data_IF_427938085339
#
_entry.id   IF_427938085339
#
_cell.length_a   1.000
_cell.length_b   1.000
_cell.length_c   1.000
_cell.angle_alpha   90.00
_cell.angle_beta   90.00
_cell.angle_gamma   90.00
#
_symmetry.space_group_name_H-M   'P 1'
#
loop_
_entity.id
_entity.type
_entity.pdbx_description
1 polymer ?
#
# COMPACT_ATOMS: atom_id res chain seq x y z
N UNK A 1 -23.49 -0.46 19.97
CA UNK A 1 -22.58 -1.83 19.27
C UNK A 1 -21.53 -1.83 19.89
N UNK A 2 -20.59 -3.16 19.87
CA UNK A 2 -19.50 -2.69 21.05
C UNK A 2 -18.23 -1.88 20.01
N UNK A 3 -17.88 -1.49 21.22
CA UNK A 3 -16.49 -1.00 20.76
C UNK A 3 -15.57 -1.47 20.05
N UNK A 4 -14.34 -0.85 19.19
CA UNK A 4 -13.53 -1.49 18.38
C UNK A 4 -12.57 -0.60 18.22
N UNK A 5 -11.68 -1.78 18.26
CA UNK A 5 -9.59 -0.74 18.53
C UNK A 5 -8.98 -1.35 17.66
N UNK A 6 -8.11 -0.30 17.32
CA UNK A 6 -6.53 -0.58 16.78
C UNK A 6 -5.99 -0.43 17.49
N UNK A 7 -4.72 -1.24 18.04
CA UNK A 7 -4.35 -1.65 19.29
C UNK A 7 -3.01 -1.24 19.17
N UNK A 8 -2.32 -1.96 17.70
CA UNK A 8 -0.84 -2.19 17.52
C UNK A 8 -1.17 -2.16 15.87
N UNK A 9 0.10 -1.41 15.98
CA UNK A 9 0.50 -1.44 14.10
C UNK A 9 2.16 -1.99 14.23
N UNK A 10 2.63 -2.73 13.19
CA UNK A 10 3.61 -2.85 12.65
C UNK A 10 4.35 -2.79 10.89
N UNK A 11 5.68 -2.89 10.96
CA UNK A 11 6.30 -2.16 9.75
C UNK A 11 7.14 -4.01 9.74
N UNK A 12 7.02 -3.87 8.14
CA UNK A 12 8.33 -4.54 7.77
C UNK A 12 8.91 -3.92 6.69
N UNK A 13 10.58 -4.24 6.71
CA UNK A 13 10.86 -3.37 5.37
C UNK A 13 12.10 -4.04 4.80
N UNK A 14 11.95 -4.17 3.64
CA UNK A 14 13.22 -4.78 3.06
C UNK A 14 14.25 -4.55 2.91
N UNK A 15 15.66 -5.42 2.69
CA UNK A 15 16.60 -5.20 3.25
C UNK A 15 17.34 -4.03 2.27
N UNK A 16 16.70 -4.23 0.82
CA UNK A 16 17.35 -3.42 -0.25
C UNK A 16 16.58 -2.30 -0.74
N UNK A 17 17.61 -1.05 -0.08
CA UNK A 17 17.62 0.19 -0.81
C UNK A 17 17.72 0.45 -1.97
N UNK A 18 16.47 1.64 -2.96
CA UNK A 18 16.91 1.79 -4.46
C UNK A 18 17.10 3.38 -4.35
N UNK A 19 17.84 4.19 -4.53
CA UNK A 19 17.81 5.92 -4.45
C UNK A 19 17.60 6.16 -6.01
N UNK A 20 16.88 7.35 -5.94
CA UNK A 20 16.88 7.46 -7.38
C UNK A 20 18.09 8.00 -8.19
N UNK A 21 19.18 7.88 -8.20
CA UNK A 21 20.17 8.24 -8.45
C UNK A 21 20.92 6.54 -9.28
N UNK A 22 20.81 5.40 -7.96
CA UNK A 22 21.21 4.17 -8.58
C UNK A 22 20.06 3.63 -9.70
N UNK A 23 18.64 4.33 -9.34
CA UNK A 23 17.66 3.93 -10.52
C UNK A 23 17.92 4.31 -11.79
N UNK A 24 17.98 5.86 -11.76
CA UNK A 24 18.50 6.69 -13.24
C UNK A 24 19.49 6.00 -13.91
N UNK A 25 20.86 5.74 -13.06
CA UNK A 25 22.13 5.47 -13.59
C UNK A 25 21.44 4.13 -14.38
N UNK A 26 20.78 3.01 -13.61
CA UNK A 26 20.69 1.78 -14.61
C UNK A 26 20.11 2.29 -15.61
N UNK A 27 18.52 2.41 -15.49
CA UNK A 27 17.51 3.02 -16.08
C UNK A 27 18.16 3.82 -17.70
N UNK A 28 18.80 4.85 -17.27
CA UNK A 28 19.72 5.24 -18.59
C UNK A 28 20.39 4.44 -19.69
N UNK A 29 21.26 3.53 -18.55
CA UNK A 29 22.20 2.71 -19.65
C UNK A 29 21.64 1.35 -20.22
N UNK A 30 20.53 1.08 -19.73
CA UNK A 30 18.77 0.66 -20.59
C UNK A 30 18.44 1.59 -21.42
N UNK A 31 17.97 2.62 -21.49
CA UNK A 31 18.16 3.31 -22.41
C UNK A 31 18.89 3.60 -23.50
N UNK A 32 20.64 3.72 -22.91
CA UNK A 32 21.31 3.89 -23.91
C UNK A 32 21.78 2.23 -25.07
N UNK A 33 21.70 1.31 -24.74
CA UNK A 33 21.31 0.17 -24.83
C UNK A 33 20.38 -0.45 -25.77
N UNK A 34 19.55 -0.10 -25.41
CA UNK A 34 18.61 -0.07 -26.27
C UNK A 34 18.01 0.88 -27.58
N UNK A 35 18.45 2.14 -27.72
CA UNK A 35 18.95 2.71 -28.48
C UNK A 35 19.54 2.21 -29.26
N UNK A 36 20.88 2.18 -29.24
CA UNK A 36 22.02 1.56 -29.64
C UNK A 36 21.38 0.28 -30.83
N UNK A 37 21.22 -0.48 -29.97
CA UNK A 37 20.35 -1.74 -30.69
C UNK A 37 19.43 -1.17 -32.08
N UNK A 38 18.77 -0.23 -31.56
CA UNK A 38 17.42 0.24 -32.48
C UNK A 38 17.90 1.04 -33.58
N UNK A 39 19.24 1.76 -33.29
CA UNK A 39 19.76 2.77 -34.07
C UNK A 39 19.35 3.09 -35.77
N UNK A 40 19.14 2.19 -36.62
CA UNK A 40 18.58 1.67 -38.09
C UNK A 40 16.75 2.01 -37.81
N UNK A 41 15.85 1.32 -37.08
CA UNK A 41 14.67 1.57 -37.03
C UNK A 41 14.27 2.72 -36.20
N UNK A 42 15.20 3.49 -35.06
CA UNK A 42 14.83 4.95 -34.98
C UNK A 42 14.79 6.13 -36.22
N UNK A 43 15.88 5.72 -36.84
CA UNK A 43 16.46 6.68 -38.11
C UNK A 43 15.41 6.84 -39.38
N UNK A 44 14.60 5.28 -39.33
CA UNK A 44 13.82 5.24 -40.09
C UNK A 44 12.30 5.61 -39.55
N UNK A 45 12.24 6.07 -38.47
CA UNK A 45 10.99 6.62 -37.35
C UNK A 45 9.97 5.51 -37.44
N UNK A 46 10.17 4.40 -37.35
CA UNK A 46 10.02 2.75 -36.48
C UNK A 46 9.51 2.94 -35.56
N UNK A 47 10.94 3.40 -34.52
CA UNK A 47 10.55 3.01 -33.37
C UNK A 47 11.04 4.38 -32.67
N UNK A 48 10.49 5.00 -31.79
CA UNK A 48 10.64 6.23 -30.92
C UNK A 48 12.44 5.70 -30.16
N UNK A 49 12.78 7.24 -29.97
CA UNK A 49 13.69 7.08 -28.83
C UNK A 49 13.42 6.54 -27.28
N UNK A 50 14.34 6.42 -27.13
CA UNK A 50 13.79 6.07 -25.08
C UNK A 50 14.45 6.75 -24.55
N UNK A 51 13.69 7.93 -23.83
CA UNK A 51 14.26 8.83 -23.38
C UNK A 51 14.97 8.64 -22.45
N UNK A 52 16.04 9.35 -21.81
CA UNK A 52 16.49 9.50 -20.46
C UNK A 52 15.74 9.75 -19.19
N UNK A 53 16.09 8.97 -18.21
CA UNK A 53 15.42 10.04 -16.53
C UNK A 53 16.58 10.59 -15.82
N UNK A 54 16.14 11.07 -14.78
CA UNK A 54 16.84 11.84 -14.18
C UNK A 54 16.21 12.32 -12.16
N UNK A 55 17.00 12.12 -11.51
CA UNK A 55 16.31 12.38 -10.24
C UNK A 55 15.87 13.42 -10.32
N UNK A 56 15.94 14.49 -10.52
CA UNK A 56 15.36 15.82 -10.61
C UNK A 56 13.82 15.29 -11.35
N UNK A 57 13.91 14.85 -12.58
CA UNK A 57 12.27 14.40 -12.95
C UNK A 57 11.28 13.26 -12.26
N UNK A 58 12.26 12.28 -11.34
CA UNK A 58 11.50 11.38 -10.60
C UNK A 58 10.89 12.18 -9.12
N UNK A 59 11.25 13.12 -8.66
CA UNK A 59 11.25 13.84 -7.16
C UNK A 59 10.45 14.59 -7.77
N UNK A 60 10.53 15.65 -8.49
CA UNK A 60 9.71 16.50 -9.26
C UNK A 60 8.20 16.07 -9.73
N UNK A 61 7.86 14.73 -10.47
CA UNK A 61 6.76 14.60 -10.69
C UNK A 61 6.02 13.46 -9.62
N UNK A 62 6.74 13.12 -8.51
CA UNK A 62 6.32 12.12 -7.47
C UNK A 62 6.70 12.69 -6.26
N UNK A 63 7.60 13.42 -5.92
CA UNK A 63 7.87 13.37 -4.61
C UNK A 63 9.20 12.44 -3.62
N UNK A 64 8.75 11.08 -4.54
CA UNK A 64 9.90 10.16 -4.48
C UNK A 64 10.79 10.17 -4.27
N UNK A 65 12.33 9.97 -3.21
CA UNK A 65 13.67 10.01 -3.28
C UNK A 65 14.43 8.18 -3.37
N UNK A 66 13.46 7.78 -2.88
CA UNK A 66 13.82 6.51 -2.46
C UNK A 66 12.78 5.60 -2.66
N UNK A 67 12.80 4.13 -2.52
CA UNK A 67 12.55 2.82 -2.46
C UNK A 67 12.69 1.50 -1.68
N UNK A 68 12.35 1.00 -1.05
CA UNK A 68 12.66 -0.01 -0.72
C UNK A 68 12.04 -1.27 -1.41
N UNK A 69 12.84 -2.63 -1.29
CA UNK A 69 12.63 -3.72 -2.84
C UNK A 69 13.08 -5.08 -1.83
N UNK A 70 12.72 -6.03 -2.54
CA UNK A 70 12.75 -7.38 -1.97
C UNK A 70 14.46 -7.47 -2.58
N UNK A 71 14.30 -7.44 -3.75
CA UNK A 71 16.15 -7.76 -4.54
C UNK A 71 16.01 -6.31 -5.51
N UNK A 72 17.19 -5.60 -4.86
CA UNK A 72 17.50 -4.50 -6.02
C UNK A 72 18.59 -4.90 -6.95
N UNK A 73 18.97 -6.03 -7.00
CA UNK A 73 19.93 -6.60 -7.80
C UNK A 73 19.55 -7.03 -9.08
N UNK A 74 18.19 -7.46 -9.31
CA UNK A 74 17.75 -7.57 -10.25
C UNK A 74 17.16 -6.30 -11.25
N UNK A 75 16.69 -5.43 -10.37
CA UNK A 75 16.27 -4.24 -10.83
C UNK A 75 17.14 -3.24 -10.94
N UNK A 76 18.14 -3.38 -10.65
CA UNK A 76 19.13 -2.50 -10.95
C UNK A 76 20.03 -3.23 -11.94
N UNK A 77 20.07 -4.18 -12.76
CA UNK A 77 20.27 -4.69 -14.22
C UNK A 77 20.22 -4.34 -15.32
N UNK A 78 20.45 -3.58 -15.92
CA UNK A 78 19.93 -2.57 -17.07
C UNK A 78 19.57 -3.62 -18.54
N UNK A 79 20.12 -5.15 -17.97
CA UNK A 79 19.83 -5.87 -19.12
C UNK A 79 18.39 -6.54 -18.96
N UNK A 80 18.41 -6.84 -17.49
CA UNK A 80 16.77 -7.51 -16.58
C UNK A 80 15.80 -6.45 -16.70
N UNK A 81 16.38 -5.69 -15.48
CA UNK A 81 15.02 -4.82 -14.67
C UNK A 81 13.94 -5.32 -14.33
N UNK A 82 14.02 -6.18 -13.26
CA UNK A 82 13.34 -6.98 -13.36
C UNK A 82 13.75 -7.82 -11.97
N UNK A 83 13.09 -8.12 -10.51
CA UNK A 83 13.65 -8.30 -9.43
C UNK A 83 13.64 -9.86 -9.23
N UNK A 84 14.59 -10.56 -9.17
CA UNK A 84 15.31 -11.82 -8.95
C UNK A 84 14.25 -12.25 -7.91
N UNK A 85 13.34 -12.98 -7.85
CA UNK A 85 12.51 -13.67 -6.50
C UNK A 85 12.53 -15.43 -7.12
N UNK A 86 13.64 -16.14 -6.54
CA UNK A 86 13.22 -17.67 -6.56
C UNK A 86 12.17 -17.89 -6.22
N UNK A 87 11.70 -19.32 -7.28
CA UNK A 87 10.68 -20.36 -6.54
C UNK A 87 11.53 -20.72 -4.88
N UNK A 88 10.47 -20.84 -4.37
CA UNK A 88 10.35 -21.38 -2.90
C UNK A 88 10.05 -22.76 -2.80
N UNK A 89 10.74 -24.12 -2.32
CA UNK A 89 10.25 -25.43 -1.80
C UNK A 89 8.96 -24.97 -0.87
N UNK A 90 8.23 -26.29 -1.75
CA UNK A 90 6.43 -25.85 -1.11
C UNK A 90 5.95 -25.92 -0.08
N UNK A 91 7.42 -26.50 0.67
CA UNK A 91 7.54 -26.78 2.89
C UNK A 91 7.81 -25.47 3.62
N UNK A 92 7.81 -24.15 2.59
CA UNK A 92 8.34 -22.82 2.76
C UNK A 92 7.43 -22.35 2.93
N UNK A 93 7.04 -20.89 3.82
CA UNK A 93 5.85 -20.60 3.37
C UNK A 93 6.57 -19.56 2.03
N UNK A 94 5.74 -19.18 1.75
CA UNK A 94 5.43 -17.64 0.52
C UNK A 94 6.11 -16.73 0.88
N UNK A 95 6.70 -15.57 0.11
CA UNK A 95 7.70 -14.44 0.84
C UNK A 95 6.43 -13.64 1.17
N UNK A 96 5.78 -13.73 0.54
CA UNK A 96 4.75 -12.26 1.24
C UNK A 96 3.94 -12.79 2.21
N UNK A 97 3.95 -13.92 2.55
CA UNK A 97 3.50 -14.52 4.43
C UNK A 97 4.68 -14.75 5.35
N UNK A 98 6.12 -14.44 4.52
CA UNK A 98 7.34 -14.15 5.97
C UNK A 98 7.16 -12.74 5.82
N UNK A 99 7.20 -12.06 4.91
CA UNK A 99 7.10 -10.46 4.92
C UNK A 99 5.63 -10.01 6.14
N UNK A 100 4.64 -10.58 5.61
CA UNK A 100 3.11 -10.08 6.45
C UNK A 100 3.63 -10.66 7.94
N UNK A 101 4.50 -11.91 8.62
CA UNK A 101 4.82 -12.47 9.84
C UNK A 101 5.70 -11.48 10.20
N UNK A 102 6.83 -11.05 9.64
CA UNK A 102 7.55 -9.99 10.40
C UNK A 102 7.00 -8.81 10.66
N UNK A 103 5.85 -8.09 10.04
CA UNK A 103 5.02 -6.98 10.13
C UNK A 103 3.84 -7.00 11.18
N UNK A 104 3.35 -8.47 11.47
CA UNK A 104 2.48 -8.99 12.14
C UNK A 104 2.87 -9.18 13.97
N UNK A 105 4.30 -9.61 13.86
CA UNK A 105 4.98 -9.77 15.43
C UNK A 105 5.50 -8.53 15.84
N UNK A 106 5.85 -6.99 15.48
CA UNK A 106 5.68 -6.17 15.71
C UNK A 106 4.19 -5.24 16.19
N UNK A 107 3.30 -6.06 15.16
CA UNK A 107 1.40 -5.26 15.87
C UNK A 107 1.30 -5.77 16.96
N UNK A 108 1.48 -6.94 16.84
CA UNK A 108 1.08 -8.15 18.32
C UNK A 108 1.93 -7.65 19.25
N UNK A 109 3.54 -7.41 19.10
CA UNK A 109 4.39 -6.83 20.31
C UNK A 109 3.54 -5.30 20.72
N UNK A 110 3.72 -4.43 19.82
CA UNK A 110 2.74 -2.66 20.05
C UNK A 110 1.16 -3.18 20.93
N UNK A 111 0.92 -4.06 20.39
CA UNK A 111 -0.49 -4.51 20.91
C UNK A 111 -0.53 -5.17 22.56
N UNK A 112 0.72 -5.46 23.00
CA UNK A 112 0.61 -6.67 24.08
C UNK A 112 -0.29 -7.64 24.26
N UNK A 113 0.08 -8.15 22.54
CA UNK A 113 -0.91 -9.63 22.66
C UNK A 113 -0.06 -10.45 21.77
N UNK A 114 -0.30 -11.72 22.27
CA UNK A 114 -0.20 -13.22 22.28
C UNK A 114 -0.66 -13.50 20.46
N UNK A 115 0.31 -14.38 19.37
CA UNK A 115 -0.27 -14.85 18.48
C UNK A 115 -1.70 -15.80 18.80
N UNK A 116 -1.80 -16.36 19.81
CA UNK A 116 -3.00 -17.39 20.14
C UNK A 116 -3.79 -16.47 20.43
N UNK A 117 -3.80 -15.43 21.03
CA UNK A 117 -5.27 -14.99 21.31
C UNK A 117 -5.82 -14.54 19.99
N UNK A 118 -4.98 -14.56 18.43
CA UNK A 118 -5.74 -13.85 17.61
C UNK A 118 -6.54 -14.84 16.90
N UNK A 119 -8.16 -14.72 16.90
CA UNK A 119 -9.22 -15.32 16.25
C UNK A 119 -9.16 -15.06 14.37
N UNK A 120 -8.67 -14.06 14.28
CA UNK A 120 -9.03 -13.91 12.53
C UNK A 120 -7.37 -13.15 11.85
N UNK A 121 -7.47 -14.08 11.31
CA UNK A 121 -6.18 -13.23 10.14
C UNK A 121 -6.40 -12.83 8.79
N UNK A 122 -6.81 -11.16 8.35
CA UNK A 122 -6.58 -10.75 7.13
C UNK A 122 -5.76 -10.72 6.46
N UNK A 123 -5.30 -11.42 5.52
CA UNK A 123 -4.27 -10.43 4.01
C UNK A 123 -4.69 -9.40 3.38
N UNK A 124 -4.69 -8.67 3.19
CA UNK A 124 -5.21 -7.41 2.47
C UNK A 124 -4.52 -6.65 1.82
N UNK A 125 -4.16 -6.93 0.32
CA UNK A 125 -2.64 -6.55 -0.29
C UNK A 125 -3.64 -6.08 -1.71
N UNK A 126 -2.71 -5.71 -2.57
CA UNK A 126 -3.01 -4.82 -4.19
C UNK A 126 -3.01 -6.17 -4.95
N UNK A 127 -1.98 -7.53 -4.58
CA UNK A 127 -1.64 -8.52 -5.20
C UNK A 127 -1.41 -9.35 -4.47
N UNK A 128 -1.65 -10.45 -4.88
CA UNK A 128 -1.33 -11.77 -4.55
C UNK A 128 -0.25 -12.64 -5.27
N UNK A 129 1.09 -13.58 -4.60
CA UNK A 129 1.93 -14.39 -5.10
C UNK A 129 1.40 -15.49 -5.82
N UNK A 130 -0.07 -15.98 -5.10
CA UNK A 130 -0.28 -17.16 -6.03
C UNK A 130 -2.41 -16.85 -5.23
N UNK A 131 -3.24 -17.79 -6.19
CA UNK A 131 -4.56 -17.77 -5.93
C UNK A 131 -4.62 -18.42 -4.38
N UNK A 132 -4.05 -20.00 -4.39
CA UNK A 132 -4.17 -20.75 -3.06
C UNK A 132 -3.20 -21.72 -3.01
N UNK A 133 -3.09 -22.15 -1.48
CA UNK A 133 -3.32 -21.38 -0.29
C UNK A 133 -3.59 -20.14 -0.39
N UNK A 134 -4.67 -19.36 0.77
CA UNK A 134 -4.00 -18.31 1.29
C UNK A 134 -3.63 -17.74 1.79
N UNK A 135 -2.45 -16.67 1.96
CA UNK A 135 -1.55 -16.00 2.23
C UNK A 135 -1.69 -15.75 4.12
N UNK A 136 -2.94 -15.78 4.00
CA UNK A 136 -3.83 -15.45 5.51
C UNK A 136 -3.70 -16.54 5.99
N UNK A 137 -3.41 -17.83 5.70
CA UNK A 137 -3.61 -19.39 5.95
C UNK A 137 -2.04 -19.76 6.34
N UNK A 138 -1.38 -19.06 5.59
CA UNK A 138 0.25 -19.41 5.84
C UNK A 138 0.55 -18.58 7.17
N UNK A 139 0.20 -17.37 7.14
CA UNK A 139 0.71 -16.63 8.27
C UNK A 139 -0.16 -17.05 9.74
N UNK A 140 -0.98 -17.58 9.36
CA UNK A 140 -2.28 -18.31 10.51
C UNK A 140 -1.22 -19.16 11.15
N UNK A 141 -0.73 -19.98 10.24
CA UNK A 141 0.06 -21.12 10.58
C UNK A 141 1.53 -20.54 10.89
N UNK A 142 2.34 -19.94 10.83
CA UNK A 142 3.29 -19.59 10.97
C UNK A 142 3.73 -18.61 12.41
N UNK A 143 2.39 -18.15 12.79
CA UNK A 143 2.70 -17.32 14.31
C UNK A 143 1.92 -18.38 14.97
N UNK A 144 0.79 -19.34 14.73
CA UNK A 144 0.12 -20.29 15.82
C UNK A 144 -0.99 -19.40 16.22
N UNK A 145 -1.57 -18.69 15.14
CA UNK A 145 -3.05 -18.12 15.39
C UNK A 145 -3.60 -19.02 15.51
N UNK A 146 -5.07 -18.57 16.33
CA UNK A 146 -6.29 -19.67 16.44
C UNK A 146 -7.28 -19.52 15.17
N UNK A 147 -8.63 -19.85 15.38
CA UNK A 147 -9.91 -18.95 14.32
C UNK A 147 -9.09 -19.82 12.99
N UNK A 148 -10.07 -18.51 11.89
CA UNK A 148 -9.79 -18.94 11.26
C UNK A 148 -9.03 -17.59 10.02
N UNK A 149 -8.38 -17.85 8.76
CA UNK A 149 -7.82 -16.44 8.01
C UNK A 149 -8.23 -16.59 6.88
N UNK A 150 -8.30 -15.88 5.95
CA UNK A 150 -8.57 -15.38 4.43
C UNK A 150 -8.01 -14.39 3.55
N UNK A 151 -7.27 -14.32 2.64
CA UNK A 151 -6.86 -12.99 1.71
C UNK A 151 -8.26 -12.48 1.30
N UNK A 152 -8.16 -10.52 0.73
CA UNK A 152 -8.73 -9.79 -0.27
C UNK A 152 -7.77 -8.96 -0.47
N UNK A 153 -8.34 -8.10 -1.73
CA UNK A 153 -8.02 -7.50 -2.29
C UNK A 153 -8.87 -6.30 -2.96
N UNK A 154 -8.80 -5.09 -2.61
CA UNK A 154 -8.97 -3.99 -2.87
C UNK A 154 -8.14 -3.08 -3.70
N UNK A 155 -6.95 -3.30 -4.18
CA UNK A 155 -5.81 -2.68 -5.28
C UNK A 155 -5.40 -1.79 -3.47
N UNK A 156 -4.97 -0.77 -3.75
CA UNK A 156 -4.57 0.06 -2.83
C UNK A 156 -5.22 0.60 -1.61
N UNK A 157 -6.78 0.30 -1.80
CA UNK A 157 -7.24 0.14 -0.85
C UNK A 157 -7.79 -1.00 0.36
N UNK A 158 -6.87 -1.86 0.03
CA UNK A 158 -7.00 -3.17 0.75
C UNK A 158 -6.62 -2.93 2.35
N UNK A 159 -6.12 -2.29 2.78
CA UNK A 159 -5.46 -2.40 4.01
C UNK A 159 -6.58 -1.40 5.03
N UNK A 160 -7.38 -0.67 4.09
CA UNK A 160 -8.93 -0.03 5.08
C UNK A 160 -9.83 -0.62 4.66
N UNK A 161 -10.13 -1.34 3.80
CA UNK A 161 -10.97 -2.60 3.70
C UNK A 161 -11.38 -3.32 4.89
N UNK A 162 -10.03 -4.21 4.56
CA UNK A 162 -9.30 -5.18 5.71
C UNK A 162 -9.52 -4.88 6.96
N UNK A 163 -8.91 -3.38 7.48
CA UNK A 163 -9.67 -2.92 8.95
C UNK A 163 -11.00 -3.03 9.49
N UNK A 164 -12.19 -2.14 8.01
CA UNK A 164 -13.37 -2.41 8.29
C UNK A 164 -13.74 -3.85 8.81
N UNK A 165 -13.67 -5.16 7.56
CA UNK A 165 -13.83 -6.43 7.54
C UNK A 165 -13.34 -7.07 9.21
N UNK A 166 -12.58 -6.57 9.82
CA UNK A 166 -12.08 -6.68 11.26
C UNK A 166 -12.89 -6.67 12.09
N UNK A 167 -13.03 -5.08 11.69
CA UNK A 167 -14.00 -3.90 12.87
C UNK A 167 -15.07 -4.81 13.13
N UNK A 168 -16.15 -4.88 12.01
CA UNK A 168 -17.24 -5.66 11.48
C UNK A 168 -17.35 -7.00 12.18
N UNK A 169 -16.19 -8.17 12.17
CA UNK A 169 -16.17 -9.20 12.97
C UNK A 169 -16.40 -9.48 14.39
N UNK A 170 -15.30 -8.16 14.35
CA UNK A 170 -15.30 -8.11 16.07
C UNK A 170 -16.46 -7.50 16.84
N UNK A 171 -17.48 -6.45 15.72
CA UNK A 171 -18.60 -5.61 16.24
C UNK A 171 -19.56 -6.84 16.30
N UNK A 172 -19.54 -8.38 15.25
CA UNK A 172 -20.74 -9.54 15.62
C UNK A 172 -20.18 -10.12 16.55
N UNK A 173 -18.96 -10.56 17.39
CA UNK A 173 -18.80 -11.25 18.22
C UNK A 173 -17.69 -12.37 17.75
N UNK A 174 -17.91 -12.49 16.29
CA UNK A 174 -16.95 -13.74 15.13
C UNK A 174 -15.55 -13.39 15.37
N UNK A 175 -15.51 -12.65 15.68
CA UNK A 175 -13.69 -12.19 16.55
C UNK A 175 -13.65 -11.70 17.72
N UNK A 176 -12.10 -11.48 18.38
CA UNK A 176 -12.79 -10.76 19.65
C UNK A 176 -10.99 -10.34 18.65
N UNK A 177 -9.93 -10.92 18.95
CA UNK A 177 -9.15 -9.82 17.96
C UNK A 177 -8.39 -10.69 16.88
N UNK A 178 -8.45 -9.48 15.92
CA UNK A 178 -8.28 -9.85 14.46
C UNK A 178 -6.88 -9.35 14.16
N UNK A 179 -5.72 -9.83 13.37
CA UNK A 179 -4.76 -9.35 12.25
C UNK A 179 -5.04 -8.65 10.75
N UNK A 180 -5.05 -7.59 10.65
CA UNK A 180 -4.87 -7.20 9.36
C UNK A 180 -4.12 -6.87 8.96
N UNK A 181 -3.13 -7.34 7.36
CA UNK A 181 -1.94 -7.55 6.94
C UNK A 181 -1.97 -6.92 5.99
N UNK A 182 -0.98 -6.16 5.78
CA UNK A 182 -1.12 -5.87 4.02
C UNK A 182 0.56 -5.79 3.51
N UNK A 183 1.30 -7.44 2.76
CA UNK A 183 2.00 -7.24 2.31
C UNK A 183 2.16 -7.18 1.16
N UNK A 184 2.75 -5.86 1.06
CA UNK A 184 2.99 -5.37 -0.94
C UNK A 184 4.08 -5.84 -1.38
N UNK A 185 4.21 -6.53 -2.51
CA UNK A 185 5.50 -6.79 -3.08
C UNK A 185 5.05 -6.34 -5.08
N UNK A 186 4.80 -4.72 -5.11
CA UNK A 186 4.70 -4.26 -6.44
C UNK A 186 6.03 -4.34 -7.25
N UNK A 187 7.50 -4.25 -6.68
CA UNK A 187 7.98 -4.22 -7.25
C UNK A 187 8.25 -5.57 -8.61
N UNK A 188 7.55 -6.55 -8.52
CA UNK A 188 6.86 -7.83 -9.47
C UNK A 188 6.26 -7.35 -10.50
N UNK A 189 5.33 -6.42 -10.47
CA UNK A 189 4.94 -6.45 -11.69
C UNK A 189 4.46 -5.01 -12.03
N UNK A 190 5.68 -3.92 -11.55
CA UNK A 190 6.55 -2.96 -12.50
C UNK A 190 6.98 -3.28 -13.47
N UNK A 191 6.58 -2.34 -14.74
CA UNK A 191 7.24 -2.03 -15.49
C UNK A 191 8.60 -0.89 -15.75
N UNK A 192 9.66 -1.81 -14.77
CA UNK A 192 11.33 -0.73 -14.58
C UNK A 192 11.87 -0.21 -15.41
N UNK A 193 10.84 -0.62 -16.65
CA UNK A 193 11.95 0.08 -18.29
C UNK A 193 10.77 0.85 -19.08
N UNK A 194 9.38 0.89 -17.87
CA UNK A 194 8.75 2.44 -18.37
C UNK A 194 8.92 4.31 -18.03
N UNK A 195 9.61 4.52 -17.76
CA UNK A 195 10.07 5.85 -17.82
C UNK A 195 9.35 6.62 -16.71
N UNK A 196 7.89 6.66 -17.42
CA UNK A 196 6.79 7.10 -16.80
C UNK A 196 6.47 6.56 -15.24
N UNK A 197 6.66 5.65 -15.11
CA UNK A 197 6.50 4.44 -14.01
C UNK A 197 7.51 4.07 -13.12
N UNK A 198 8.56 3.85 -13.80
CA UNK A 198 9.62 3.18 -13.24
C UNK A 198 10.05 3.31 -11.80
N UNK A 199 10.02 4.63 -11.36
CA UNK A 199 10.29 5.20 -9.80
C UNK A 199 8.84 4.93 -8.92
N UNK A 200 7.51 4.25 -9.38
CA UNK A 200 6.54 4.98 -8.45
C UNK A 200 6.36 4.16 -7.17
N UNK A 201 6.86 2.52 -7.27
CA UNK A 201 6.68 2.01 -6.09
C UNK A 201 7.71 1.41 -5.32
N UNK A 202 7.53 1.13 -4.34
CA UNK A 202 8.28 0.43 -3.25
C UNK A 202 7.66 -0.89 -2.29
N UNK A 203 8.05 -2.56 -1.82
CA UNK A 203 8.03 -2.72 -1.32
C UNK A 203 7.81 -2.72 0.29
N UNK A 204 6.69 -3.46 0.80
CA UNK A 204 6.87 -3.28 2.16
C UNK A 204 5.75 -3.90 2.76
N UNK A 205 5.66 -4.40 3.89
CA UNK A 205 4.53 -4.95 5.07
C UNK A 205 4.00 -4.57 6.26
N UNK A 206 2.81 -4.25 6.21
CA UNK A 206 2.35 -3.69 7.55
C UNK A 206 1.13 -4.67 7.89
N UNK A 207 0.83 -4.08 9.58
CA UNK A 207 -0.44 -4.84 9.94
C UNK A 207 -0.59 -4.18 11.23
N UNK A 208 -1.61 -3.87 11.27
CA UNK A 208 -2.61 -3.56 12.59
C UNK A 208 -3.74 -4.81 13.56
N UNK A 209 -2.91 -4.65 14.71
CA UNK A 209 -4.08 -5.34 15.59
C UNK A 209 -5.59 -4.77 15.71
N UNK A 210 -6.49 -5.09 15.83
CA UNK A 210 -8.11 -4.88 15.72
C UNK A 210 -8.87 -5.56 16.46
N UNK A 211 -8.79 -5.02 18.07
CA UNK A 211 -9.91 -5.67 18.82
C UNK A 211 -11.19 -5.26 19.33
N UNK A 212 -11.57 -6.40 20.22
CA UNK A 212 -13.02 -5.35 21.27
C UNK A 212 -12.51 -4.47 22.12
N UNK A 213 -11.53 -4.82 22.97
CA UNK A 213 -11.12 -4.45 24.39
C UNK A 213 -9.23 -4.20 24.29
N UNK A 214 -8.73 -3.05 24.55
CA UNK A 214 -7.47 -2.93 24.76
C UNK A 214 -6.81 -3.86 26.18
N UNK A 215 -5.81 -4.26 25.78
CA UNK A 215 -4.62 -5.51 26.64
C UNK A 215 -4.34 -4.21 27.90
N UNK A 216 -4.21 -3.20 28.28
CA UNK A 216 -3.88 -2.18 28.81
C UNK A 216 -2.54 -2.57 28.70
N UNK A 217 -1.50 -3.33 28.02
CA UNK A 217 -0.30 -3.29 27.63
C UNK A 217 0.41 -2.57 26.25
N UNK A 218 -0.77 -1.99 25.38
CA UNK A 218 -0.75 -1.62 24.42
C UNK A 218 0.15 -0.24 24.34
N UNK A 219 1.53 0.03 23.48
CA UNK A 219 1.52 1.25 23.38
C UNK A 219 0.74 2.79 22.88
N UNK A 220 -0.47 2.46 22.13
CA UNK A 220 -1.21 3.50 21.83
C UNK A 220 -2.64 2.55 21.48
N UNK A 221 -3.88 3.31 21.68
CA UNK A 221 -5.11 2.87 21.49
C UNK A 221 -6.14 3.66 20.90
N UNK A 222 -6.75 3.41 19.48
CA UNK A 222 -7.82 3.86 18.66
C UNK A 222 -8.79 3.79 18.86
N UNK A 223 -9.49 4.26 18.76
CA UNK A 223 -11.45 3.90 19.13
C UNK A 223 -11.42 3.82 17.68
N UNK A 224 -12.27 3.25 16.75
CA UNK A 224 -12.82 3.10 15.12
C UNK A 224 -13.79 3.84 15.76
N UNK A 225 -14.43 5.11 15.49
CA UNK A 225 -15.63 5.54 15.80
C UNK A 225 -16.63 5.65 14.33
N UNK A 226 -15.80 5.51 13.72
CA UNK A 226 -16.59 5.42 11.94
C UNK A 226 -15.58 5.03 10.96
N UNK A 227 -16.10 4.46 10.22
CA UNK A 227 -15.76 3.55 8.67
C UNK A 227 -16.60 4.03 7.60
N UNK A 228 -16.20 4.16 6.19
CA UNK A 228 -16.59 4.37 5.37
C UNK A 228 -15.95 4.14 4.21
N UNK A 229 -16.50 3.02 3.29
CA UNK A 229 -16.19 2.64 1.75
C UNK A 229 -16.92 3.07 0.69
N UNK A 230 -16.42 3.19 -0.52
CA UNK A 230 -17.26 3.41 -1.88
C UNK A 230 -16.32 2.31 -2.79
N UNK A 231 -16.66 2.25 -3.81
CA UNK A 231 -15.94 1.90 -5.23
C UNK A 231 -16.86 2.33 -6.46
N UNK A 232 -16.14 3.17 -7.37
CA UNK A 232 -16.43 3.22 -8.83
C UNK A 232 -15.96 2.30 -9.80
N UNK A 233 -16.17 1.60 -11.00
CA UNK A 233 -15.54 0.97 -11.75
C UNK A 233 -14.60 2.06 -12.86
N UNK A 234 -13.52 1.63 -13.01
CA UNK A 234 -12.41 2.67 -13.63
C UNK A 234 -11.36 1.85 -14.02
N UNK A 235 -10.90 1.93 -15.17
CA UNK A 235 -9.70 1.10 -16.05
C UNK A 235 -8.45 2.08 -16.13
N UNK A 236 -8.71 2.69 -15.77
CA UNK A 236 -7.69 4.24 -15.44
C UNK A 236 -6.10 3.74 -14.55
N UNK A 237 -6.66 2.71 -13.72
CA UNK A 237 -5.11 2.16 -13.31
C UNK A 237 -5.58 0.31 -12.97
N UNK A 238 -4.86 -0.06 -13.89
CA UNK A 238 -5.02 -2.04 -14.00
C UNK A 238 -4.03 -2.56 -14.30
N UNK A 239 -4.09 -3.80 -14.30
CA UNK A 239 -3.22 -4.61 -13.76
C UNK A 239 -3.91 -5.98 -14.97
N UNK A 240 -3.68 -6.70 -15.96
CA UNK A 240 -4.08 -7.48 -16.57
C UNK A 240 -4.03 -8.86 -16.30
N UNK A 241 -2.93 -9.49 -15.45
CA UNK A 241 -2.30 -10.42 -15.06
C UNK A 241 -2.98 -10.97 -14.44
N UNK A 242 -2.94 -12.39 -14.44
CA UNK A 242 -4.26 -13.39 -13.72
C UNK A 242 -3.72 -14.68 -14.27
N UNK A 243 -4.65 -16.10 -13.49
CA UNK A 243 -4.38 -17.19 -13.52
C UNK A 243 -5.07 -17.56 -15.40
N UNK A 244 -5.60 -16.85 -15.78
CA UNK A 244 -6.30 -16.66 -17.48
C UNK A 244 -4.82 -16.48 -18.39
N UNK A 245 -3.84 -16.00 -17.56
CA UNK A 245 -3.05 -15.67 -18.73
C UNK A 245 -1.88 -17.05 -19.51
N UNK A 246 -2.29 -17.97 -18.70
CA UNK A 246 -2.17 -19.50 -19.32
C UNK A 246 -2.80 -19.67 -20.60
N UNK A 247 -3.97 -19.30 -20.24
CA UNK A 247 -5.24 -19.66 -21.58
C UNK A 247 -5.16 -19.13 -23.11
N UNK A 248 -4.22 -17.66 -22.97
CA UNK A 248 -3.42 -17.09 -24.25
C UNK A 248 -2.04 -16.81 -24.33
N UNK A 249 -1.65 -17.89 -24.75
CA UNK A 249 -0.22 -17.97 -24.60
C UNK A 249 0.56 -16.47 -25.92
N UNK A 250 -0.26 -15.85 -26.73
CA UNK A 250 0.12 -14.82 -27.83
C UNK A 250 0.20 -13.03 -26.81
N UNK A 251 -1.08 -13.17 -25.65
CA UNK A 251 -0.69 -12.37 -24.75
C UNK A 251 -0.01 -11.86 -23.66
N UNK A 252 0.40 -12.95 -23.19
CA UNK A 252 0.75 -13.64 -22.11
C UNK A 252 1.81 -12.30 -21.67
N UNK A 253 2.53 -12.23 -22.29
CA UNK A 253 4.17 -10.99 -21.69
C UNK A 253 3.59 -9.69 -22.59
N UNK A 254 1.96 -8.91 -23.01
CA UNK A 254 1.77 -7.87 -23.13
C UNK A 254 2.08 -6.80 -22.13
N UNK A 255 2.35 -6.16 -22.16
CA UNK A 255 2.90 -4.94 -21.61
C UNK A 255 1.69 -4.69 -20.29
N UNK A 256 0.47 -5.04 -20.65
CA UNK A 256 -0.91 -4.63 -20.01
C UNK A 256 -1.16 -5.59 -18.95
N UNK A 257 -0.20 -7.11 -18.73
CA UNK A 257 0.42 -7.31 -17.56
C UNK A 257 1.32 -7.42 -16.51
N UNK A 258 1.71 -5.92 -16.58
CA UNK A 258 2.02 -5.14 -15.80
C UNK A 258 1.14 -3.91 -15.30
N UNK A 259 1.68 -3.50 -14.69
CA UNK A 259 0.56 -2.36 -13.69
C UNK A 259 0.89 -1.09 -14.64
N UNK A 260 -0.19 -0.30 -14.97
CA UNK A 260 -0.85 0.65 -15.74
C UNK A 260 -1.60 1.66 -15.21
N UNK A 261 -1.53 2.55 -15.62
CA UNK A 261 -2.15 4.27 -14.82
C UNK A 261 -2.37 5.45 -16.23
N UNK A 262 -3.51 6.11 -16.17
CA UNK A 262 -4.10 6.91 -16.67
C UNK A 262 -3.65 8.27 -16.17
N UNK A 263 -2.66 8.48 -15.69
CA UNK A 263 -1.75 8.89 -14.18
C UNK A 263 -2.94 10.64 -14.11
N UNK A 264 -3.02 11.42 -15.60
CA UNK A 264 -3.39 12.65 -15.17
C UNK A 264 -5.14 12.27 -15.00
N UNK A 265 -5.67 11.62 -15.76
CA UNK A 265 -6.71 11.36 -15.56
C UNK A 265 -7.59 10.61 -14.12
N UNK A 266 -6.60 9.83 -13.50
CA UNK A 266 -6.82 9.34 -11.85
C UNK A 266 -6.58 10.56 -10.59
N UNK A 267 -5.37 11.87 -11.32
CA UNK A 267 -5.22 12.33 -10.31
C UNK A 267 -6.26 13.93 -10.05
N UNK A 268 -7.18 13.98 -11.71
CA UNK A 268 -8.15 14.41 -12.04
C UNK A 268 -9.17 13.73 -11.22
N UNK A 269 -9.96 13.21 -11.29
CA UNK A 269 -10.80 11.81 -10.64
C UNK A 269 -10.40 11.60 -9.45
N UNK A 270 -9.42 11.04 -8.92
CA UNK A 270 -9.35 10.70 -7.60
C UNK A 270 -9.32 11.85 -6.58
N UNK A 271 -8.71 13.20 -6.86
CA UNK A 271 -8.20 13.69 -6.08
C UNK A 271 -9.95 14.41 -5.42
N UNK A 272 -10.50 14.89 -6.09
CA UNK A 272 -12.04 15.83 -5.41
C UNK A 272 -12.78 14.68 -4.89
N UNK A 273 -12.93 12.95 -5.48
CA UNK A 273 -13.44 11.63 -4.85
C UNK A 273 -13.01 11.69 -3.32
N UNK A 274 -11.57 11.53 -3.00
CA UNK A 274 -10.60 10.93 -1.48
C UNK A 274 -11.12 12.32 -0.76
N UNK A 275 -11.31 13.80 -1.42
CA UNK A 275 -11.61 14.93 -0.68
C UNK A 275 -13.10 15.08 0.10
N UNK A 276 -13.83 14.89 -0.76
CA UNK A 276 -15.46 14.34 -0.66
C UNK A 276 -16.11 13.18 0.36
N UNK A 277 -15.38 11.94 0.02
CA UNK A 277 -15.31 10.93 0.54
C UNK A 277 -14.92 11.32 2.15
N UNK A 278 -14.06 11.58 2.33
CA UNK A 278 -13.32 12.36 3.67
C UNK A 278 -14.46 13.07 4.23
N UNK A 279 -14.68 14.55 3.53
CA UNK A 279 -15.34 15.37 4.49
C UNK A 279 -16.99 14.69 4.43
N UNK A 280 -17.48 13.95 3.76
CA UNK A 280 -18.65 13.76 4.06
C UNK A 280 -18.46 12.75 4.81
N UNK A 281 -17.84 11.72 5.22
CA UNK A 281 -17.63 10.67 6.25
C UNK A 281 -17.48 11.47 7.89
N UNK A 282 -16.59 12.66 7.87
CA UNK A 282 -16.32 13.70 8.51
C UNK A 282 -17.73 14.06 9.32
N UNK A 283 -18.78 14.57 8.25
CA UNK A 283 -19.64 15.38 8.93
C UNK A 283 -20.65 14.37 8.99
N UNK A 284 -21.14 12.98 8.45
CA UNK A 284 -21.64 12.07 8.72
C UNK A 284 -22.11 11.82 10.17
N UNK A 285 -20.37 11.78 10.86
CA UNK A 285 -19.96 11.29 12.53
C UNK A 285 -19.88 12.72 13.15
N UNK A 286 -20.35 13.67 12.71
CA UNK A 286 -20.57 14.78 13.54
C UNK A 286 -19.30 15.57 13.89
N UNK A 287 -17.88 15.66 12.86
CA UNK A 287 -17.27 16.28 13.20
C UNK A 287 -16.62 16.84 11.64
N UNK A 288 -16.44 18.03 11.74
CA UNK A 288 -15.60 19.21 11.09
C UNK A 288 -14.04 18.32 11.15
N UNK A 289 -13.66 19.11 9.73
CA UNK A 289 -12.42 19.19 9.15
C UNK A 289 -11.40 19.38 9.90
N UNK A 290 -11.84 20.62 11.31
CA UNK A 290 -11.18 21.73 12.44
C UNK A 290 -10.84 20.41 13.37
N UNK A 291 -11.97 19.63 13.60
CA UNK A 291 -11.54 18.53 14.45
C UNK A 291 -10.87 17.35 14.58
N UNK A 292 -10.13 17.50 13.38
CA UNK A 292 -8.91 16.24 13.44
C UNK A 292 -7.67 16.81 13.31
N UNK A 293 -6.85 16.00 13.98
CA UNK A 293 -5.94 16.57 14.39
C UNK A 293 -4.80 15.85 13.34
N UNK A 294 -5.05 14.49 12.75
CA UNK A 294 -4.58 14.02 11.80
C UNK A 294 -5.00 13.25 10.80
N UNK A 295 -4.33 13.61 9.49
CA UNK A 295 -4.74 12.37 8.20
C UNK A 295 -3.67 11.87 8.07
N UNK A 296 -3.82 10.67 8.07
CA UNK A 296 -2.80 9.49 7.50
C UNK A 296 -3.58 8.91 6.17
N UNK A 297 -3.31 9.59 5.41
CA UNK A 297 -3.44 9.51 3.63
C UNK A 297 -2.87 8.18 2.76
N UNK A 298 -3.10 7.81 1.67
CA UNK A 298 -2.89 6.77 0.99
C UNK A 298 -1.37 7.59 0.09
N UNK A 299 -0.28 7.03 0.21
CA UNK A 299 0.74 7.89 -0.17
C UNK A 299 1.01 7.42 -1.89
N UNK A 300 0.68 7.70 -2.63
CA UNK A 300 0.72 7.94 -4.34
C UNK A 300 1.52 8.76 -4.74
N UNK A 301 0.79 9.84 -4.21
CA UNK A 301 1.77 11.36 -4.81
C UNK A 301 1.73 12.36 -4.31
N UNK A 302 3.11 12.94 -4.36
CA UNK A 302 2.93 14.22 -3.10
C UNK A 302 2.22 15.36 -3.30
N UNK A 303 2.04 15.67 -4.61
CA UNK A 303 0.85 16.65 -4.76
C UNK A 303 -0.51 16.50 -4.68
N UNK A 304 -0.90 15.14 -4.83
CA UNK A 304 -1.80 14.49 -4.88
C UNK A 304 -2.41 14.30 -3.53
N UNK A 305 -1.43 14.12 -2.24
CA UNK A 305 -1.77 14.36 -0.89
C UNK A 305 -2.07 15.36 -0.49
N UNK A 306 -1.12 16.52 -0.72
CA UNK A 306 -1.25 18.05 -0.28
C UNK A 306 -2.50 18.73 -0.96
N UNK A 307 -3.07 18.30 -2.52
CA UNK A 307 -4.07 19.06 -2.52
C UNK A 307 -5.11 18.30 -2.03
N UNK A 308 -5.56 16.89 -1.90
CA UNK A 308 -6.53 16.03 -0.86
C UNK A 308 -6.63 16.64 0.26
N UNK A 309 -5.82 16.86 1.39
CA UNK A 309 -5.29 17.79 2.71
C UNK A 309 -5.69 19.08 2.35
N UNK A 310 -5.34 20.22 1.57
CA UNK A 310 -5.84 20.77 0.87
C UNK A 310 -7.34 21.39 0.56
N UNK A 311 -7.61 20.65 0.32
CA UNK A 311 -9.35 20.67 0.16
C UNK A 311 -10.13 20.01 1.48
N UNK A 312 -9.67 19.34 2.16
CA UNK A 312 -10.35 19.12 3.26
C UNK A 312 -10.57 20.33 3.94
N UNK A 313 -9.09 20.89 4.40
CA UNK A 313 -8.88 21.89 5.60
C UNK A 313 -9.28 23.35 5.17
N UNK A 314 -9.50 23.09 3.40
CA UNK A 314 -9.82 24.41 3.10
C UNK A 314 -8.35 25.79 3.00
N UNK A 315 -7.39 24.98 3.69
CA UNK A 315 -5.71 25.44 3.47
C UNK A 315 -4.84 24.40 3.21
N UNK A 316 -3.85 25.19 2.77
CA UNK A 316 -2.18 24.04 3.08
C UNK A 316 -2.11 23.03 4.54
N UNK A 317 -1.77 21.97 4.56
CA UNK A 317 -2.23 21.38 5.85
C UNK A 317 -0.58 21.48 6.07
N UNK A 318 -0.28 21.15 7.57
CA UNK A 318 1.20 21.37 8.09
C UNK A 318 1.39 20.02 7.88
N UNK A 319 3.03 18.98 8.18
CA UNK A 319 3.55 17.95 7.92
C UNK A 319 3.05 17.38 9.21
N UNK A 320 2.43 17.67 10.43
CA UNK A 320 1.80 17.54 11.35
C UNK A 320 0.63 16.88 11.26
N UNK A 321 -0.54 17.41 10.27
CA UNK A 321 -1.84 17.35 9.99
C UNK A 321 -1.68 16.15 8.88
N UNK A 322 -0.78 16.09 7.72
CA UNK A 322 -0.65 15.65 7.15
C UNK A 322 0.71 14.74 6.94
N UNK A 323 1.11 13.64 7.51
CA UNK A 323 2.23 13.52 7.18
C UNK A 323 2.87 11.99 6.28
N UNK A 324 3.99 13.17 5.78
CA UNK A 324 3.72 12.25 4.21
C UNK A 324 5.52 11.24 4.53
N UNK A 325 5.17 9.64 4.16
CA UNK A 325 6.06 8.89 4.35
C UNK A 325 7.03 8.75 2.68
N UNK A 326 6.25 9.02 1.99
CA UNK A 326 6.23 8.83 0.07
C UNK A 326 7.87 9.46 -0.24
N UNK A 327 8.47 9.81 0.50
CA UNK A 327 9.73 10.10 -0.02
C UNK A 327 10.96 9.15 0.22
N UNK A 328 10.55 8.72 1.13
CA UNK A 328 11.36 7.36 1.83
C UNK A 328 10.87 5.88 1.65
N UNK A 329 9.67 5.42 1.28
CA UNK A 329 9.27 4.26 1.61
C UNK A 329 8.43 4.19 -0.28
N UNK A 330 8.35 5.34 -1.10
CA UNK A 330 7.84 5.40 -2.43
C UNK A 330 6.31 5.18 -2.21
N UNK A 331 5.44 4.88 -2.88
CA UNK A 331 3.88 4.39 -3.07
C UNK A 331 4.24 2.66 -2.78
N UNK A 332 3.76 2.13 -1.42
CA UNK A 332 3.46 0.93 -1.11
C UNK A 332 2.32 0.42 -1.32
N UNK A 333 1.84 0.69 -2.19
CA UNK A 333 0.04 0.08 -2.61
C UNK A 333 -0.92 0.46 -1.30
N UNK A 334 -1.29 -0.51 -0.84
CA UNK A 334 -2.47 -0.68 0.11
C UNK A 334 -1.68 -0.01 1.55
N UNK A 335 -0.42 -0.58 1.85
CA UNK A 335 0.41 -0.28 3.13
C UNK A 335 0.57 1.16 3.42
N UNK A 336 0.63 2.47 2.65
CA UNK A 336 1.15 3.62 2.36
C UNK A 336 0.55 4.51 3.45
N UNK A 337 -0.72 4.30 3.41
CA UNK A 337 -1.38 5.03 4.97
C UNK A 337 -1.56 3.80 6.32
N UNK A 338 -1.05 3.03 6.50
CA UNK A 338 -0.43 2.52 7.74
C UNK A 338 0.75 2.58 8.00
N UNK A 339 1.57 2.78 6.85
CA UNK A 339 2.84 3.04 7.25
C UNK A 339 2.91 4.79 8.12
N UNK A 340 2.20 5.76 7.33
CA UNK A 340 1.96 6.72 7.70
C UNK A 340 1.61 6.96 9.31
N UNK A 341 0.52 5.91 9.86
CA UNK A 341 -0.27 6.07 10.76
C UNK A 341 0.56 5.14 12.20
N UNK A 342 1.15 4.20 11.35
CA UNK A 342 2.75 3.72 12.14
C UNK A 342 3.32 4.33 12.92
N UNK A 343 4.15 5.28 12.06
CA UNK A 343 5.23 6.28 12.09
C UNK A 343 4.96 7.70 13.15
N UNK A 344 3.12 7.97 13.06
CA UNK A 344 2.77 9.01 13.73
C UNK A 344 1.42 8.76 14.32
N UNK A 345 1.02 8.08 15.15
CA UNK A 345 0.01 7.75 16.27
C UNK A 345 0.23 7.86 17.41
N UNK A 346 1.59 7.98 17.94
CA UNK A 346 1.67 7.74 19.59
C UNK A 346 2.21 9.23 19.91
N UNK A 347 2.32 10.24 19.00
CA UNK A 347 2.52 12.09 19.52
C UNK A 347 1.36 12.57 20.08
N UNK A 348 0.20 12.63 19.46
CA UNK A 348 -1.49 12.85 19.78
C UNK A 348 -1.58 12.80 21.07
N UNK A 349 -1.98 13.41 21.49
CA UNK A 349 -2.87 13.56 23.04
C UNK A 349 -3.86 12.78 23.36
N UNK A 350 -4.06 12.05 24.41
CA UNK A 350 -5.88 11.30 24.24
C UNK A 350 -6.53 12.24 23.96
N UNK A 351 -7.74 12.16 23.75
CA UNK A 351 -9.01 12.43 23.04
C UNK A 351 -8.72 13.05 21.38
N UNK A 352 -7.51 12.71 20.96
CA UNK A 352 -7.18 13.19 19.66
C UNK A 352 -7.88 12.71 18.30
N UNK A 353 -8.61 13.63 17.57
CA UNK A 353 -8.62 12.43 16.36
C UNK A 353 -8.04 12.32 15.36
N UNK A 354 -7.93 11.22 14.32
CA UNK A 354 -7.18 10.94 12.94
C UNK A 354 -8.03 10.49 11.97
N UNK A 355 -7.98 10.66 10.81
CA UNK A 355 -8.49 10.02 9.91
C UNK A 355 -7.24 9.33 9.34
N UNK A 356 -7.46 7.91 9.04
CA UNK A 356 -7.05 6.95 7.90
C UNK A 356 -7.44 7.19 6.67
N UNK A 357 -7.19 7.12 6.01
CA UNK A 357 -7.83 6.55 4.44
C UNK A 357 -7.11 6.64 3.20
N UNK A 358 -7.09 5.41 2.32
CA UNK A 358 -6.87 4.57 1.12
C UNK A 358 -7.63 4.83 0.09
N UNK A 359 -6.92 5.04 -0.93
CA UNK A 359 -7.71 5.26 -2.18
C UNK A 359 -6.62 4.48 -3.34
N UNK A 360 -7.26 4.09 -4.42
CA UNK A 360 -6.60 3.55 -5.74
C UNK A 360 -7.27 2.72 -7.11
N UNK A 361 -6.90 1.84 -7.15
CA UNK A 361 -7.58 1.66 -8.37
C UNK A 361 -8.97 0.73 -8.05
N UNK A 362 -10.06 0.83 -9.08
CA UNK A 362 -11.27 0.26 -8.90
C UNK A 362 -11.88 1.36 -9.70
N UNK A 363 -12.46 2.32 -9.16
CA UNK A 363 -11.89 3.31 -8.35
C UNK A 363 -11.92 2.85 -6.66
N UNK A 364 -11.43 2.74 -5.48
CA UNK A 364 -12.08 1.98 -4.28
C UNK A 364 -11.65 3.35 -3.17
N UNK A 365 -12.15 3.53 -2.13
CA UNK A 365 -11.51 4.37 -1.22
C UNK A 365 -12.80 4.20 -0.06
N UNK A 366 -11.48 3.90 0.67
CA UNK A 366 -11.95 3.47 2.41
C UNK A 366 -11.24 4.51 3.39
N UNK A 367 -12.13 5.04 4.51
CA UNK A 367 -12.00 5.71 5.82
C UNK A 367 -12.07 4.96 7.36
N UNK A 368 -11.27 5.40 8.11
CA UNK A 368 -11.70 5.22 9.47
C UNK A 368 -11.93 6.54 10.32
N UNK A 369 -12.30 7.13 11.09
CA UNK A 369 -12.34 8.30 12.02
C UNK A 369 -11.77 7.19 13.26
N UNK A 370 -10.87 7.64 13.54
CA UNK A 370 -10.46 6.98 14.49
C UNK A 370 -10.47 8.30 15.89
N UNK A 371 -10.43 8.24 17.24
CA UNK A 371 -10.18 8.53 18.62
C UNK A 371 -9.34 7.98 19.63
N UNK A 372 -7.97 8.65 19.77
CA UNK A 372 -6.85 8.33 21.07
C UNK A 372 -7.71 7.76 21.90
N UNK A 373 -7.09 6.84 22.82
CA UNK A 373 -8.03 6.56 23.92
C UNK A 373 -6.70 5.67 24.93
#
# INVERSE_FOLDING_TARGET
MNKVYITGSGLWVPPDLITNDELVASYNEYARRSNERNAAAIASGEVAVVPESSSEFIEKASGIKQRYVVDKTGVLDPDRMCPVIPPRPNEQISLMAEMAVGAAREALNNAGRKAEEVDLVIVACSSFQRPYPAIAVEVQFALGCGGYGYDMNVACSSATFGIEQAANAVRSGSARCALVISPELPSGHLEWRDRDCHFIFGDIATAVVVEASPSGQQKSAWEILGSKAATVFSNNIRNNSGFLDRCDPVSRDNRDKLFMQEGRKVFKEVCPMAADHISSHLAANGFAASDVNRFWLHQANLTMNHLIAKRILGREATPQEAPVILDKFANTASAGSIIAFHQHNTDLAFGSIGVICSFGAGYSIGSHILKRV
#
